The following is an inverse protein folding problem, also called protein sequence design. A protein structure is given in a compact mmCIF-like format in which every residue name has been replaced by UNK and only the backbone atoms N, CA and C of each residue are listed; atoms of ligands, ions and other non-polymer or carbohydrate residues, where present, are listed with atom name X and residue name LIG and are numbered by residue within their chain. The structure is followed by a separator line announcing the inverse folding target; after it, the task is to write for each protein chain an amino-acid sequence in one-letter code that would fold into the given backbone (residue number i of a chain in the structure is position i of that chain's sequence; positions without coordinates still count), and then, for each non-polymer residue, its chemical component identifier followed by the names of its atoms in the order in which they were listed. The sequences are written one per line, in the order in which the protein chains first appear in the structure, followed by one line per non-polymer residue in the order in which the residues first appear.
data_IF_683188817415
#
_entry.id   IF_683188817415
#
_cell.length_a   1.000
_cell.length_b   1.000
_cell.length_c   1.000
_cell.angle_alpha   90.00
_cell.angle_beta   90.00
_cell.angle_gamma   90.00
#
_symmetry.space_group_name_H-M   'P 1'
#
loop_
_entity.id
_entity.type
_entity.pdbx_description
1 polymer ?
#
# COMPACT_ATOMS: atom_id res chain seq x y z
N UNK A 1 -30.98 -6.86 11.23
CA UNK A 1 -31.49 -8.53 11.18
C UNK A 1 -29.86 -9.01 10.71
N UNK A 2 -28.71 -10.00 11.66
CA UNK A 2 -27.42 -9.62 12.13
C UNK A 2 -26.51 -9.49 10.84
N UNK A 3 -25.94 -8.35 11.34
CA UNK A 3 -24.59 -8.07 11.12
C UNK A 3 -23.46 -9.50 11.00
N UNK A 4 -22.98 -10.09 10.10
CA UNK A 4 -21.90 -11.12 9.66
C UNK A 4 -20.70 -9.99 10.49
N UNK A 5 -20.44 -10.22 11.61
CA UNK A 5 -18.92 -9.78 11.98
C UNK A 5 -18.09 -11.31 11.71
N UNK A 6 -17.12 -10.95 10.96
CA UNK A 6 -16.05 -11.49 10.25
C UNK A 6 -15.17 -11.97 11.88
N UNK A 7 -15.25 -13.22 11.82
CA UNK A 7 -14.50 -13.65 12.91
C UNK A 7 -13.12 -14.44 12.68
N UNK A 8 -11.93 -13.69 13.14
CA UNK A 8 -10.23 -14.04 12.71
C UNK A 8 -9.77 -13.63 14.08
N UNK A 9 -9.37 -15.25 13.99
CA UNK A 9 -8.73 -15.85 15.28
C UNK A 9 -7.41 -15.61 15.11
N UNK A 10 -6.82 -14.21 15.73
CA UNK A 10 -5.38 -14.48 15.95
C UNK A 10 -5.07 -14.76 17.10
N UNK A 11 -4.14 -16.10 16.99
CA UNK A 11 -3.51 -17.37 17.64
C UNK A 11 -1.93 -16.35 17.13
N UNK A 12 -1.33 -16.04 18.25
CA UNK A 12 0.19 -15.99 18.24
C UNK A 12 0.91 -17.64 19.21
N UNK A 13 0.52 -18.54 17.70
CA UNK A 13 1.03 -19.46 17.89
C UNK A 13 1.67 -20.08 16.39
N UNK A 14 2.95 -20.81 16.24
CA UNK A 14 3.28 -21.57 15.10
C UNK A 14 2.01 -22.49 14.65
N UNK A 15 1.84 -22.02 13.16
CA UNK A 15 1.55 -22.86 12.26
C UNK A 15 0.15 -24.27 12.62
N UNK A 16 -0.73 -24.04 12.42
CA UNK A 16 -1.57 -25.39 12.36
C UNK A 16 -1.64 -26.39 13.65
N UNK A 17 -1.90 -25.98 14.70
CA UNK A 17 -2.46 -26.59 15.85
C UNK A 17 -4.01 -26.22 16.26
N UNK A 18 -4.97 -27.26 16.36
CA UNK A 18 -6.32 -27.13 17.24
C UNK A 18 -5.80 -26.74 18.66
N UNK A 19 -6.08 -25.55 19.32
CA UNK A 19 -5.03 -25.43 20.54
C UNK A 19 -5.50 -26.90 21.38
N UNK A 20 -4.62 -27.41 21.73
CA UNK A 20 -5.10 -28.44 22.93
C UNK A 20 -5.48 -28.38 23.57
N UNK A 21 -6.67 -28.58 24.34
CA UNK A 21 -7.50 -28.53 25.22
C UNK A 21 -6.97 -27.83 27.00
N UNK A 22 -5.56 -28.18 26.66
CA UNK A 22 -4.69 -27.28 28.08
C UNK A 22 -3.57 -25.94 27.59
N UNK A 23 -4.13 -25.70 26.58
CA UNK A 23 -3.38 -24.59 26.89
C UNK A 23 -4.18 -23.25 26.98
N UNK A 24 -4.03 -22.27 27.98
CA UNK A 24 -4.12 -21.50 28.20
C UNK A 24 -4.44 -20.32 27.66
N UNK A 25 -4.79 -19.34 26.99
CA UNK A 25 -4.90 -18.63 25.56
C UNK A 25 -6.39 -17.77 25.65
N UNK A 26 -5.98 -16.38 24.59
CA UNK A 26 -7.35 -15.97 24.30
C UNK A 26 -7.28 -15.68 22.58
N UNK A 27 -8.48 -15.91 22.52
CA UNK A 27 -8.92 -15.26 21.21
C UNK A 27 -9.73 -14.11 20.68
N UNK A 28 -9.48 -12.95 20.42
CA UNK A 28 -9.41 -12.16 19.73
C UNK A 28 -10.21 -11.50 18.55
N UNK A 29 -11.30 -10.83 18.50
CA UNK A 29 -12.15 -9.73 17.59
C UNK A 29 -11.71 -9.04 17.65
N UNK A 30 -11.96 -8.28 16.49
CA UNK A 30 -12.13 -6.92 16.55
C UNK A 30 -10.35 -6.48 16.44
N UNK A 31 -9.55 -6.95 15.91
CA UNK A 31 -8.17 -6.82 16.45
C UNK A 31 -7.58 -5.85 15.06
N UNK A 32 -7.45 -4.91 15.98
CA UNK A 32 -6.22 -3.43 15.16
C UNK A 32 -5.09 -3.59 15.35
N UNK A 33 -3.82 -3.81 14.37
CA UNK A 33 -2.72 -3.74 15.19
C UNK A 33 -2.45 -2.02 14.94
N UNK A 34 -1.55 -1.14 15.28
CA UNK A 34 -0.89 -0.07 15.42
C UNK A 34 0.00 -0.57 14.13
N UNK A 35 -0.51 0.06 13.41
CA UNK A 35 0.37 0.71 12.10
C UNK A 35 2.21 1.26 12.26
N UNK A 36 2.81 0.45 11.47
CA UNK A 36 4.44 0.68 11.45
C UNK A 36 4.70 1.41 10.74
N UNK A 37 5.77 2.18 10.96
CA UNK A 37 6.29 3.46 10.36
C UNK A 37 7.48 3.05 9.28
N UNK A 38 7.71 4.15 8.55
CA UNK A 38 8.74 3.78 7.72
C UNK A 38 10.35 3.33 8.70
N UNK A 39 10.68 3.99 9.53
CA UNK A 39 11.43 3.91 10.63
C UNK A 39 11.28 1.91 11.26
N UNK A 40 10.08 1.43 11.55
CA UNK A 40 10.32 0.18 11.72
C UNK A 40 10.21 -0.76 10.48
N UNK A 41 10.02 -0.10 9.11
CA UNK A 41 10.05 -1.17 8.15
C UNK A 41 12.10 -1.14 8.24
N UNK A 42 12.74 0.28 8.22
CA UNK A 42 14.01 0.20 8.00
C UNK A 42 14.88 -0.58 9.05
N UNK A 43 14.34 -0.30 10.22
CA UNK A 43 14.85 -1.75 11.43
C UNK A 43 14.76 -3.04 10.97
N UNK A 44 13.52 -3.61 10.07
CA UNK A 44 12.69 -4.70 10.31
C UNK A 44 13.65 -5.18 8.93
N UNK A 45 14.53 -4.13 8.10
CA UNK A 45 15.58 -4.46 6.75
C UNK A 45 16.50 -5.09 7.02
N UNK A 46 17.09 -4.36 8.44
CA UNK A 46 18.23 -4.41 8.82
C UNK A 46 18.71 -5.64 9.70
N UNK A 47 17.44 -6.63 9.78
CA UNK A 47 17.52 -7.49 10.81
C UNK A 47 16.94 -7.43 12.01
N UNK A 48 16.94 -6.20 12.56
CA UNK A 48 16.05 -5.78 13.96
C UNK A 48 14.77 -6.23 14.13
N UNK A 49 14.51 -6.90 15.63
CA UNK A 49 12.91 -7.14 15.89
C UNK A 49 12.64 -5.92 15.65
N UNK A 50 10.88 -6.21 15.35
CA UNK A 50 10.08 -5.13 15.25
C UNK A 50 9.00 -5.77 16.07
N UNK A 51 8.30 -4.65 16.87
CA UNK A 51 7.15 -4.97 17.88
C UNK A 51 6.29 -3.92 17.23
N UNK A 52 4.76 -5.28 16.94
CA UNK A 52 3.57 -4.56 16.83
C UNK A 52 2.62 -4.83 17.98
N UNK A 53 2.60 -3.61 18.05
CA UNK A 53 1.47 -3.45 19.41
C UNK A 53 -0.23 -3.42 18.50
N UNK A 54 -1.10 -4.48 19.45
CA UNK A 54 -2.40 -4.53 18.57
C UNK A 54 -3.06 -4.70 19.72
N UNK A 55 -4.59 -4.37 19.51
CA UNK A 55 -5.80 -4.32 20.00
C UNK A 55 -7.18 -5.38 19.81
N UNK A 56 -8.28 -5.88 20.66
CA UNK A 56 -9.02 -6.21 20.32
C UNK A 56 -9.85 -6.96 21.46
N UNK A 57 -10.83 -7.27 21.43
CA UNK A 57 -11.94 -7.21 22.44
C UNK A 57 -11.84 -9.23 22.44
N UNK A 58 -11.78 -9.59 24.05
CA UNK A 58 -11.61 -10.92 24.09
C UNK A 58 -12.82 -12.13 24.00
N UNK A 59 -12.93 -12.79 22.77
CA UNK A 59 -14.35 -13.76 22.51
C UNK A 59 -14.22 -14.42 23.21
N UNK A 60 -13.09 -15.47 23.47
CA UNK A 60 -13.04 -16.80 24.39
C UNK A 60 -11.62 -16.87 24.86
N UNK A 61 -11.56 -17.33 26.29
CA UNK A 61 -10.30 -17.13 27.05
C UNK A 61 -10.66 -18.61 28.11
N UNK A 62 -9.35 -19.51 27.43
CA UNK A 62 -8.64 -20.75 28.29
C UNK A 62 -7.85 -20.10 29.45
N UNK A 63 -7.76 -20.18 30.21
CA UNK A 63 -7.21 -20.13 31.71
C UNK A 63 -6.67 -18.60 31.50
N UNK A 64 -5.07 -18.23 31.73
CA UNK A 64 -4.46 -17.11 31.80
C UNK A 64 -3.76 -16.98 30.93
N UNK A 65 -3.54 -15.60 30.58
CA UNK A 65 -2.22 -15.20 29.71
C UNK A 65 -1.45 -14.38 30.38
N UNK A 66 -0.12 -15.47 30.01
CA UNK A 66 0.92 -15.27 31.28
C UNK A 66 0.11 -15.53 32.80
N UNK A 67 0.62 -14.61 34.02
CA UNK A 67 -0.20 -14.86 35.01
C UNK A 67 -1.56 -13.86 34.97
N UNK A 68 -2.27 -13.54 33.87
CA UNK A 68 -3.18 -12.50 34.00
C UNK A 68 -4.09 -13.31 33.25
N UNK A 69 -5.70 -13.38 34.18
CA UNK A 69 -7.01 -13.69 33.71
C UNK A 69 -7.28 -12.67 32.85
N UNK A 70 -8.00 -12.54 31.60
CA UNK A 70 -8.54 -11.56 30.45
C UNK A 70 -9.73 -12.12 30.78
N UNK A 71 -11.14 -11.22 30.95
CA UNK A 71 -12.41 -12.02 31.41
C UNK A 71 -12.52 -11.81 29.89
N UNK A 72 -13.86 -12.64 28.97
CA UNK A 72 -14.15 -12.42 28.06
C UNK A 72 -15.11 -11.58 27.99
N UNK A 73 -15.38 -10.69 26.54
CA UNK A 73 -15.61 -9.15 26.24
C UNK A 73 -15.38 -7.96 27.02
N UNK A 74 -13.54 -8.41 27.59
CA UNK A 74 -12.60 -6.59 27.68
C UNK A 74 -11.86 -6.60 26.80
N UNK A 75 -11.72 -5.73 26.64
CA UNK A 75 -10.76 -5.00 25.39
C UNK A 75 -8.96 -5.49 25.99
N UNK A 76 -8.33 -6.05 25.31
CA UNK A 76 -6.75 -6.44 25.38
C UNK A 76 -6.24 -5.44 24.31
N UNK A 77 -4.94 -5.15 25.35
CA UNK A 77 -3.81 -4.62 24.35
C UNK A 77 -2.75 -5.41 24.75
N UNK A 78 -2.21 -5.78 23.18
CA UNK A 78 -0.86 -7.03 23.44
C UNK A 78 0.23 -5.92 22.33
N UNK A 79 1.24 -7.24 22.67
CA UNK A 79 2.50 -6.80 21.40
C UNK A 79 3.06 -8.22 21.14
N UNK A 80 3.10 -8.02 19.90
CA UNK A 80 4.13 -8.77 19.19
C UNK A 80 4.86 -8.88 18.54
N UNK A 81 6.82 -9.53 19.44
CA UNK A 81 7.61 -8.83 18.26
C UNK A 81 7.74 -9.84 17.04
N UNK A 82 7.93 -8.99 15.58
CA UNK A 82 8.37 -9.85 14.85
C UNK A 82 9.88 -10.46 14.22
N UNK A 83 10.02 -11.63 14.84
CA UNK A 83 11.43 -12.47 14.57
C UNK A 83 11.67 -11.72 13.01
N UNK A 84 12.87 -10.76 12.67
CA UNK A 84 13.30 -10.41 11.51
C UNK A 84 14.27 -11.61 10.46
N UNK A 85 13.61 -12.84 10.72
CA UNK A 85 13.92 -14.54 10.56
C UNK A 85 13.23 -14.87 9.25
N UNK A 86 11.53 -14.21 9.80
CA UNK A 86 10.22 -14.38 8.94
C UNK A 86 10.61 -13.42 7.71
N UNK A 87 10.57 -13.52 6.49
CA UNK A 87 10.66 -12.87 5.54
C UNK A 87 9.23 -12.06 5.01
N UNK A 88 8.98 -11.05 5.86
CA UNK A 88 7.85 -10.44 5.51
C UNK A 88 8.20 -9.76 4.13
N UNK A 89 7.62 -10.19 2.93
CA UNK A 89 7.68 -10.28 1.62
C UNK A 89 6.43 -9.33 0.82
N UNK A 90 4.85 -9.88 1.50
CA UNK A 90 3.64 -9.64 1.07
C UNK A 90 3.54 -8.30 2.06
N UNK A 91 3.25 -7.02 1.94
CA UNK A 91 3.64 -5.88 3.02
C UNK A 91 1.78 -5.51 2.70
N UNK A 92 1.24 -5.31 3.49
CA UNK A 92 0.33 -4.52 3.54
C UNK A 92 0.10 -3.08 4.25
N UNK A 93 0.01 -2.32 2.94
CA UNK A 93 -0.24 -0.43 3.00
C UNK A 93 -1.51 -0.28 3.40
N UNK A 94 -1.21 0.14 4.68
CA UNK A 94 -2.68 1.18 5.45
C UNK A 94 -2.54 2.40 5.31
N UNK A 95 -3.25 2.95 6.06
CA UNK A 95 -3.16 4.63 6.33
C UNK A 95 -2.39 4.92 7.12
N UNK A 96 -1.16 5.61 7.13
CA UNK A 96 -0.05 6.09 7.68
C UNK A 96 0.90 5.31 7.44
N UNK A 97 1.21 4.33 6.94
CA UNK A 97 2.22 3.26 6.87
C UNK A 97 1.85 1.83 6.55
N UNK A 98 2.40 0.65 7.32
CA UNK A 98 1.74 -0.67 6.93
C UNK A 98 2.00 -1.44 8.78
N UNK A 99 1.49 -2.81 8.01
CA UNK A 99 1.33 -3.45 8.91
C UNK A 99 1.91 -5.45 8.43
N UNK A 100 2.20 -6.01 8.69
CA UNK A 100 2.17 -7.64 8.28
C UNK A 100 0.91 -8.34 7.67
N UNK A 101 0.78 -9.17 6.81
CA UNK A 101 -0.38 -9.20 5.83
C UNK A 101 -1.20 -9.60 7.20
N UNK A 102 -1.16 -10.39 8.30
CA UNK A 102 -1.56 -10.96 8.93
C UNK A 102 -2.73 -10.52 9.68
N UNK A 103 -2.31 -9.44 9.71
CA UNK A 103 -3.18 -7.94 10.90
C UNK A 103 -4.05 -7.46 9.85
N UNK A 104 -3.69 -7.21 8.58
CA UNK A 104 -4.50 -7.07 7.21
C UNK A 104 -5.87 -8.06 6.82
N UNK A 105 -5.27 -9.25 7.59
CA UNK A 105 -6.70 -10.43 6.79
C UNK A 105 -8.10 -10.46 8.29
N UNK A 106 -7.71 -9.26 8.96
CA UNK A 106 -9.03 -9.41 9.63
C UNK A 106 -9.97 -8.25 9.74
N UNK A 107 -10.81 -8.76 8.73
CA UNK A 107 -11.75 -8.21 7.99
C UNK A 107 -11.44 -6.57 7.51
N UNK A 108 -10.16 -6.51 6.83
CA UNK A 108 -9.91 -5.05 6.07
C UNK A 108 -9.83 -5.45 4.42
N UNK A 109 -10.46 -4.72 3.79
CA UNK A 109 -10.81 -4.92 2.52
C UNK A 109 -9.72 -4.46 1.94
N UNK A 110 -8.82 -5.67 0.71
CA UNK A 110 -7.72 -5.39 0.41
C UNK A 110 -7.58 -5.78 -1.16
N UNK A 111 -6.98 -4.09 -1.34
CA UNK A 111 -6.31 -4.20 -3.02
C UNK A 111 -5.63 -5.21 -3.51
N UNK A 112 -5.74 -5.50 -4.47
CA UNK A 112 -5.04 -6.95 -5.01
C UNK A 112 -4.87 -6.45 -6.43
N UNK A 113 -3.30 -6.38 -7.29
CA UNK A 113 -2.81 -5.91 -8.36
C UNK A 113 -2.59 -7.59 -9.28
N UNK A 114 -2.25 -7.01 -10.28
CA UNK A 114 -2.10 -7.94 -11.35
C UNK A 114 -0.80 -9.32 -10.85
N UNK A 115 0.40 -8.27 -10.07
CA UNK A 115 1.24 -9.35 -9.88
C UNK A 115 0.78 -9.78 -8.50
N UNK A 116 0.03 -9.60 -7.42
CA UNK A 116 -0.59 -10.20 -6.29
C UNK A 116 -1.43 -11.68 -6.87
N UNK A 117 -2.83 -10.90 -7.66
CA UNK A 117 -3.79 -12.71 -8.46
C UNK A 117 -2.47 -13.16 -9.11
N UNK A 118 -2.19 -12.89 -9.65
CA UNK A 118 -0.73 -14.01 -10.97
C UNK A 118 -0.42 -15.14 -9.38
N UNK A 119 -0.02 -14.33 -8.52
CA UNK A 119 1.12 -15.20 -7.25
C UNK A 119 -0.28 -16.13 -6.59
N UNK A 120 -1.14 -15.53 -6.75
CA UNK A 120 -2.20 -16.46 -5.69
C UNK A 120 -2.68 -17.15 -6.31
N UNK A 121 -3.07 -17.18 -8.08
CA UNK A 121 -2.91 -18.37 -9.18
C UNK A 121 -2.18 -19.23 -8.64
N UNK A 122 -0.70 -18.68 -8.56
CA UNK A 122 0.80 -19.61 -9.49
C UNK A 122 0.69 -20.49 -7.91
N UNK A 123 0.19 -19.98 -6.69
CA UNK A 123 0.15 -20.73 -5.39
C UNK A 123 -0.87 -21.72 -4.91
N UNK A 124 -1.75 -21.28 -4.62
CA UNK A 124 -3.34 -21.97 -4.54
C UNK A 124 -3.75 -22.37 -5.95
N UNK A 125 -4.93 -23.91 -5.17
CA UNK A 125 -5.84 -24.51 -6.15
C UNK A 125 -6.55 -24.81 -4.63
N UNK A 126 -8.17 -24.53 -5.09
CA UNK A 126 -9.15 -24.89 -4.29
C UNK A 126 -9.13 -24.30 -2.76
N UNK A 127 -8.45 -23.22 -2.13
CA UNK A 127 -7.99 -23.02 -1.07
C UNK A 127 -6.89 -23.85 -0.92
N UNK A 128 -6.21 -24.25 -1.10
CA UNK A 128 -4.68 -25.10 -0.99
C UNK A 128 -3.84 -24.94 -1.07
N UNK A 129 -2.25 -25.03 -0.70
CA UNK A 129 -1.28 -24.55 -1.76
C UNK A 129 -0.87 -25.76 -2.75
N UNK A 130 -0.70 -25.19 -4.12
CA UNK A 130 -0.31 -26.14 -4.65
C UNK A 130 0.88 -27.29 -4.64
N UNK A 131 0.86 -28.48 -4.68
CA UNK A 131 2.31 -29.24 -4.74
C UNK A 131 3.22 -29.19 -5.02
N UNK A 132 4.44 -29.09 -5.17
CA UNK A 132 5.73 -28.85 -5.45
C UNK A 132 6.04 -26.78 -5.99
N UNK A 133 5.01 -26.03 -5.34
CA UNK A 133 5.40 -24.45 -5.34
C UNK A 133 6.23 -24.30 -4.55
N UNK A 134 7.13 -23.51 -4.50
CA UNK A 134 8.20 -23.24 -3.73
C UNK A 134 7.86 -22.75 -2.31
N UNK A 135 8.17 -22.96 -1.30
CA UNK A 135 7.75 -22.10 0.24
C UNK A 135 7.78 -20.90 0.32
N UNK A 136 6.33 -20.47 0.48
CA UNK A 136 6.04 -18.91 0.67
C UNK A 136 6.76 -18.73 1.89
N UNK A 137 7.87 -17.52 2.17
CA UNK A 137 8.86 -17.74 3.25
C UNK A 137 8.13 -16.39 3.77
N UNK A 138 6.33 -16.25 3.30
CA UNK A 138 5.95 -14.88 4.15
C UNK A 138 4.81 -15.17 4.42
N UNK A 139 3.58 -14.56 4.76
CA UNK A 139 2.55 -14.53 5.50
C UNK A 139 1.20 -14.95 4.25
N UNK A 140 1.71 -14.78 3.03
CA UNK A 140 0.78 -15.01 2.18
C UNK A 140 -0.31 -16.06 1.57
N UNK A 141 0.52 -17.14 2.13
CA UNK A 141 0.08 -18.82 2.57
C UNK A 141 -1.32 -18.58 3.32
N UNK A 142 -1.06 -17.72 4.03
CA UNK A 142 -2.26 -17.47 5.14
C UNK A 142 -3.46 -17.08 4.98
N UNK A 143 -3.30 -16.96 3.39
CA UNK A 143 -4.69 -16.11 2.41
C UNK A 143 -5.58 -17.92 2.21
N UNK A 144 -5.20 -19.15 2.63
CA UNK A 144 -5.10 -20.28 1.92
C UNK A 144 -5.84 -20.74 3.93
N UNK A 145 -6.15 -20.10 4.73
CA UNK A 145 -6.84 -19.84 6.07
C UNK A 145 -8.26 -20.36 6.01
N UNK A 146 -9.18 -21.40 6.05
CA UNK A 146 -10.65 -21.27 6.18
C UNK A 146 -11.05 -20.04 7.31
N UNK A 147 -10.33 -19.40 8.12
CA UNK A 147 -10.33 -18.33 8.96
C UNK A 147 -10.30 -16.90 8.49
N UNK A 148 -9.41 -17.21 7.60
CA UNK A 148 -9.40 -15.48 7.03
C UNK A 148 -10.57 -14.74 6.33
N UNK A 149 -10.41 -13.64 7.54
CA UNK A 149 -11.68 -12.85 7.32
C UNK A 149 -11.42 -11.89 5.87
N UNK A 150 -10.66 -11.63 5.45
CA UNK A 150 -10.46 -10.43 4.39
C UNK A 150 -11.46 -10.21 3.35
N UNK A 151 -11.64 -9.21 2.91
CA UNK A 151 -12.20 -8.94 1.73
C UNK A 151 -10.75 -8.28 0.34
N UNK A 152 -10.87 -9.19 -0.78
CA UNK A 152 -9.81 -9.03 -1.60
C UNK A 152 -10.93 -8.40 -2.53
N UNK A 153 -10.06 -7.02 -3.01
CA UNK A 153 -10.58 -5.93 -4.22
C UNK A 153 -9.93 -6.43 -5.49
N UNK A 154 -10.19 -7.06 -6.54
CA UNK A 154 -9.18 -6.71 -7.64
C UNK A 154 -9.37 -5.89 -8.40
N UNK A 155 -9.87 -4.52 -8.19
CA UNK A 155 -10.14 -3.63 -8.91
C UNK A 155 -8.37 -2.83 -9.81
N UNK A 156 -7.69 -3.18 -8.80
CA UNK A 156 -6.62 -2.66 -9.69
C UNK A 156 -5.87 -3.68 -10.73
N UNK A 157 -5.99 -4.97 -10.33
CA UNK A 157 -5.75 -5.99 -11.20
C UNK A 157 -6.54 -5.69 -12.55
N UNK A 158 -7.94 -4.64 -12.86
CA UNK A 158 -8.40 -4.60 -13.81
C UNK A 158 -8.48 -3.05 -14.45
N UNK A 159 -7.85 -2.07 -13.58
CA UNK A 159 -7.55 -0.79 -13.79
C UNK A 159 -6.12 -0.92 -14.97
N UNK A 160 -5.17 -2.12 -14.42
CA UNK A 160 -3.72 -1.68 -15.02
C UNK A 160 -4.26 -2.26 -16.34
N UNK A 161 -5.01 -2.79 -16.67
CA UNK A 161 -5.28 -3.46 -18.36
C UNK A 161 -4.51 -3.84 -19.46
N UNK A 162 -4.56 -4.02 -20.08
CA UNK A 162 -3.30 -4.74 -21.21
C UNK A 162 -2.87 -3.66 -22.32
N UNK A 163 -3.46 -2.64 -22.27
CA UNK A 163 -3.16 -1.61 -23.10
C UNK A 163 -2.17 -0.06 -22.22
N UNK A 164 -0.74 -0.04 -22.56
CA UNK A 164 -0.20 1.26 -22.17
C UNK A 164 -1.13 2.53 -21.19
N UNK A 165 -2.48 2.61 -21.34
CA UNK A 165 -3.45 4.04 -20.45
C UNK A 165 -4.70 2.99 -20.25
N UNK A 166 -5.28 3.75 -19.54
CA UNK A 166 -6.40 3.57 -18.83
C UNK A 166 -7.80 2.46 -19.88
N UNK A 167 -8.21 1.58 -19.30
CA UNK A 167 -8.94 0.80 -20.15
C UNK A 167 -10.05 1.18 -20.15
N UNK A 168 -11.43 1.32 -21.19
CA UNK A 168 -12.30 1.37 -21.64
C UNK A 168 -13.20 1.00 -20.32
N UNK A 169 -14.42 1.03 -19.93
CA UNK A 169 -15.22 0.50 -18.69
C UNK A 169 -15.69 -0.73 -19.25
N UNK A 170 -15.65 -1.12 -20.23
CA UNK A 170 -16.46 -2.57 -20.41
C UNK A 170 -14.99 -3.41 -20.96
N UNK A 171 -13.88 -2.80 -20.65
CA UNK A 171 -12.29 -3.42 -20.82
C UNK A 171 -12.08 -3.80 -19.52
N UNK A 172 -12.75 -2.97 -18.40
CA UNK A 172 -12.63 -2.83 -16.90
C UNK A 172 -13.59 -4.33 -16.25
N UNK A 173 -14.70 -4.19 -16.66
CA UNK A 173 -15.59 -5.03 -16.59
C UNK A 173 -15.00 -6.53 -16.46
N UNK A 174 -14.92 -6.42 -17.80
CA UNK A 174 -14.01 -8.29 -18.36
C UNK A 174 -13.61 -8.49 -17.29
N UNK A 175 -12.16 -8.03 -17.37
CA UNK A 175 -10.82 -7.60 -16.22
C UNK A 175 -11.40 -8.27 -15.05
N UNK A 176 -12.18 -7.47 -14.53
CA UNK A 176 -12.83 -7.58 -13.07
C UNK A 176 -13.50 -9.53 -12.88
N UNK A 177 -14.36 -9.77 -13.78
CA UNK A 177 -14.85 -10.81 -14.11
C UNK A 177 -13.88 -11.82 -14.05
N UNK A 178 -12.72 -12.09 -14.56
CA UNK A 178 -11.81 -12.61 -15.25
C UNK A 178 -10.83 -12.64 -13.52
N UNK A 179 -10.67 -11.57 -13.44
CA UNK A 179 -9.86 -11.72 -11.70
C UNK A 179 -10.59 -12.25 -10.83
N UNK A 180 -11.64 -12.04 -10.85
CA UNK A 180 -13.41 -12.79 -10.13
C UNK A 180 -12.87 -13.84 -9.65
N UNK A 181 -12.81 -14.68 -10.95
CA UNK A 181 -12.94 -16.16 -11.42
C UNK A 181 -11.47 -16.74 -10.92
N UNK A 182 -10.38 -16.00 -11.13
CA UNK A 182 -9.27 -16.32 -10.97
C UNK A 182 -8.98 -16.68 -9.60
N UNK A 183 -9.64 -15.38 -8.77
CA UNK A 183 -9.66 -15.63 -7.13
C UNK A 183 -10.18 -17.13 -6.83
N UNK A 184 -11.45 -16.73 -7.13
CA UNK A 184 -12.60 -17.70 -6.40
C UNK A 184 -11.89 -19.21 -6.97
N UNK A 185 -11.51 -19.62 -8.00
CA UNK A 185 -10.58 -20.74 -8.12
C UNK A 185 -9.53 -20.96 -7.35
N UNK A 186 -9.14 -19.94 -6.78
CA UNK A 186 -7.59 -20.35 -6.22
C UNK A 186 -8.14 -20.47 -5.21
N UNK A 187 -8.54 -19.51 -4.22
CA UNK A 187 -9.52 -19.21 -3.23
C UNK A 187 -10.23 -18.77 -2.36
N UNK A 188 -11.52 -19.99 -2.70
CA UNK A 188 -13.12 -20.10 -2.92
C UNK A 188 -13.66 -20.06 -1.63
N UNK A 189 -12.84 -19.59 -0.51
CA UNK A 189 -13.46 -19.16 0.87
C UNK A 189 -13.13 -18.10 1.32
N UNK A 190 -12.64 -17.11 0.18
CA UNK A 190 -11.89 -15.74 0.61
C UNK A 190 -13.05 -14.88 -0.18
N UNK A 191 -13.39 -13.86 0.80
CA UNK A 191 -14.21 -12.54 0.23
C UNK A 191 -14.16 -12.13 -1.02
N UNK A 192 -15.06 -11.72 -1.59
CA UNK A 192 -14.36 -10.64 -2.88
C UNK A 192 -15.45 -9.34 -2.65
N UNK A 193 -14.68 -8.16 -2.51
CA UNK A 193 -15.54 -7.04 -2.54
C UNK A 193 -15.25 -5.90 -3.71
N UNK A 194 -16.11 -5.24 -4.02
CA UNK A 194 -17.45 -4.87 -3.54
C UNK A 194 -18.47 -6.74 -3.82
N UNK A 195 -18.98 -6.92 -2.66
CA UNK A 195 -19.77 -8.50 -3.32
C UNK A 195 -20.48 -8.20 -4.10
N UNK A 196 -21.10 -6.97 -5.43
CA UNK A 196 -22.48 -6.82 -5.89
C UNK A 196 -20.76 -6.50 -7.05
N UNK A 197 -20.70 -6.72 -8.44
CA UNK A 197 -19.51 -5.80 -9.48
C UNK A 197 -19.94 -4.54 -9.44
N UNK A 198 -19.03 -3.54 -9.93
CA UNK A 198 -18.88 -2.61 -10.24
C UNK A 198 -19.96 -2.30 -11.30
N UNK A 199 -20.95 -1.62 -11.37
CA UNK A 199 -21.53 -1.28 -12.60
C UNK A 199 -20.60 -0.30 -13.99
N UNK A 200 -21.29 -0.35 -15.35
CA UNK A 200 -20.24 0.36 -16.17
C UNK A 200 -20.19 1.87 -15.82
N UNK A 201 -21.33 2.53 -15.02
CA UNK A 201 -21.50 3.35 -14.76
C UNK A 201 -20.31 3.69 -13.79
N UNK A 202 -20.31 3.22 -12.58
CA UNK A 202 -19.51 3.22 -11.29
C UNK A 202 -18.40 3.48 -12.13
N UNK A 203 -17.76 2.45 -12.87
CA UNK A 203 -16.29 2.04 -13.67
C UNK A 203 -16.19 3.47 -14.37
N UNK A 204 -16.99 3.81 -15.05
CA UNK A 204 -17.03 5.18 -16.04
C UNK A 204 -16.39 6.33 -15.41
N UNK A 205 -17.40 6.44 -14.02
CA UNK A 205 -17.09 7.65 -13.55
C UNK A 205 -15.90 7.47 -12.42
N UNK A 206 -15.21 6.52 -11.97
CA UNK A 206 -14.16 5.94 -11.60
C UNK A 206 -12.56 6.37 -12.55
N UNK A 207 -13.73 6.06 -14.09
CA UNK A 207 -12.16 6.31 -14.98
C UNK A 207 -11.57 7.91 -15.44
N UNK A 208 -13.27 8.36 -15.95
CA UNK A 208 -13.17 9.65 -15.94
C UNK A 208 -12.44 10.82 -14.61
N UNK A 209 -12.55 10.67 -14.03
CA UNK A 209 -11.85 10.99 -12.36
C UNK A 209 -10.39 10.96 -12.62
N UNK A 210 -10.08 9.88 -12.98
CA UNK A 210 -8.36 9.92 -12.76
C UNK A 210 -7.65 9.99 -14.54
N UNK A 211 -8.61 9.88 -15.37
CA UNK A 211 -8.07 9.88 -16.84
C UNK A 211 -7.05 11.17 -17.42
N UNK A 212 -7.10 12.22 -16.56
CA UNK A 212 -6.44 13.61 -16.62
C UNK A 212 -5.33 13.23 -16.25
N UNK A 213 -5.24 12.74 -14.99
CA UNK A 213 -4.11 12.61 -13.83
C UNK A 213 -3.29 11.97 -14.46
N UNK A 214 -3.83 10.64 -14.87
CA UNK A 214 -3.03 9.81 -15.35
C UNK A 214 -2.02 9.95 -16.62
N UNK A 215 -3.13 10.69 -17.47
CA UNK A 215 -2.16 11.12 -18.97
C UNK A 215 -0.85 12.01 -18.51
N UNK A 216 -1.24 13.22 -17.22
CA UNK A 216 -0.45 14.06 -17.11
C UNK A 216 0.74 13.61 -16.76
N UNK A 217 0.46 12.54 -15.78
CA UNK A 217 1.84 12.42 -15.47
C UNK A 217 2.56 11.04 -16.58
N UNK A 218 2.09 10.63 -17.19
CA UNK A 218 2.87 10.02 -18.10
C UNK A 218 3.25 11.01 -18.79
N UNK A 219 2.85 12.05 -19.58
CA UNK A 219 3.85 12.92 -20.30
C UNK A 219 4.72 13.89 -19.50
N UNK A 220 4.92 13.72 -18.24
CA UNK A 220 5.61 14.36 -17.01
C UNK A 220 7.02 13.31 -16.51
N UNK A 221 6.43 12.18 -16.72
CA UNK A 221 7.42 11.16 -16.62
C UNK A 221 8.13 11.19 -17.08
N UNK A 222 7.92 10.83 -18.62
CA UNK A 222 8.66 11.07 -20.19
C UNK A 222 9.47 12.15 -20.18
N UNK A 223 8.91 12.93 -19.94
CA UNK A 223 9.97 14.44 -19.99
C UNK A 223 11.06 14.22 -19.29
N UNK A 224 10.88 14.17 -17.68
CA UNK A 224 11.67 14.38 -16.33
C UNK A 224 12.28 12.93 -16.31
N UNK A 225 12.06 11.93 -16.27
CA UNK A 225 12.61 10.57 -16.19
C UNK A 225 14.24 10.74 -16.49
N UNK A 226 14.55 10.78 -17.65
CA UNK A 226 15.75 10.81 -18.21
C UNK A 226 16.80 11.71 -16.94
N UNK A 227 16.31 13.17 -16.52
CA UNK A 227 17.21 13.47 -16.12
C UNK A 227 17.23 12.93 -14.73
N UNK A 228 16.74 12.52 -13.99
CA UNK A 228 16.32 11.84 -12.50
C UNK A 228 17.59 10.75 -12.71
N UNK A 229 17.96 9.93 -13.81
CA UNK A 229 19.33 9.33 -13.76
C UNK A 229 20.57 9.66 -12.60
N UNK A 230 21.14 10.80 -13.05
CA UNK A 230 22.15 11.11 -13.02
C UNK A 230 22.04 11.33 -11.20
N UNK A 231 23.11 10.79 -10.19
CA UNK A 231 22.97 10.79 -8.69
C UNK A 231 23.23 12.63 -8.83
N UNK A 232 22.23 12.98 -8.30
CA UNK A 232 22.11 14.21 -7.65
C UNK A 232 22.89 14.96 -6.41
N UNK A 233 23.70 14.94 -6.48
CA UNK A 233 24.91 15.77 -5.01
C UNK A 233 23.86 17.18 -4.69
N UNK A 234 24.11 17.39 -3.30
CA UNK A 234 23.69 18.50 -2.87
C UNK A 234 23.53 19.50 -3.87
N UNK A 235 25.19 20.04 -4.29
CA UNK A 235 25.25 20.80 -5.28
C UNK A 235 24.56 21.32 -6.24
N UNK A 236 23.97 20.14 -7.01
CA UNK A 236 23.40 20.27 -8.47
C UNK A 236 22.09 20.01 -8.38
N UNK A 237 21.22 19.53 -6.59
CA UNK A 237 20.65 19.86 -6.41
C UNK A 237 18.96 20.80 -6.92
N UNK A 238 19.30 21.82 -6.90
CA UNK A 238 18.64 23.14 -7.01
C UNK A 238 18.43 23.19 -8.42
N UNK A 239 19.62 23.24 -9.14
CA UNK A 239 19.39 23.24 -11.01
C UNK A 239 18.21 22.05 -11.14
N UNK A 240 18.44 20.64 -10.71
CA UNK A 240 17.52 20.05 -11.44
C UNK A 240 16.33 20.44 -10.49
N UNK A 241 16.17 20.48 -9.84
CA UNK A 241 14.51 21.30 -9.15
C UNK A 241 13.95 21.92 -10.48
N UNK A 242 14.68 23.35 -10.69
CA UNK A 242 14.19 24.24 -11.35
C UNK A 242 13.47 23.70 -12.67
N UNK A 243 14.64 23.01 -13.22
CA UNK A 243 14.53 21.80 -14.52
C UNK A 243 12.90 21.31 -14.55
N UNK A 244 13.25 20.50 -13.40
CA UNK A 244 11.77 19.44 -12.98
C UNK A 244 10.30 20.61 -13.02
N UNK A 245 10.91 21.78 -12.25
CA UNK A 245 9.52 22.67 -12.17
C UNK A 245 9.22 23.63 -13.74
N UNK A 246 10.09 23.64 -14.52
CA UNK A 246 10.34 24.20 -15.93
C UNK A 246 9.34 23.38 -16.34
N UNK A 247 9.58 21.88 -16.38
CA UNK A 247 9.11 20.97 -17.45
C UNK A 247 7.43 21.24 -16.92
N UNK A 248 6.70 20.53 -15.50
CA UNK A 248 5.45 21.39 -14.80
C UNK A 248 5.12 22.06 -15.22
N UNK A 249 5.48 23.73 -15.24
CA UNK A 249 4.74 24.86 -16.29
C UNK A 249 4.61 24.61 -18.07
N UNK A 250 5.74 24.08 -18.19
CA UNK A 250 5.84 23.76 -19.80
C UNK A 250 4.59 23.07 -20.26
N UNK A 251 4.62 21.72 -19.48
CA UNK A 251 3.37 20.77 -19.92
C UNK A 251 1.74 21.31 -19.25
N UNK A 252 1.53 22.50 -18.30
CA UNK A 252 0.73 22.73 -17.88
C UNK A 252 0.13 21.31 -16.77
N UNK A 253 1.52 20.77 -16.04
CA UNK A 253 0.66 19.84 -15.40
C UNK A 253 0.64 20.41 -13.79
N UNK A 254 -0.23 19.84 -13.20
CA UNK A 254 -0.72 20.70 -11.28
C UNK A 254 0.75 20.06 -10.59
N UNK A 255 1.53 21.55 -10.19
CA UNK A 255 2.14 21.27 -9.01
C UNK A 255 2.21 20.43 -7.87
N UNK A 256 0.75 20.10 -7.60
CA UNK A 256 0.30 18.93 -6.73
C UNK A 256 0.25 17.39 -7.18
N UNK A 257 0.80 17.24 -8.61
CA UNK A 257 0.46 16.30 -9.25
C UNK A 257 1.14 15.08 -8.51
N UNK A 258 0.92 13.89 -8.57
CA UNK A 258 1.74 12.69 -7.41
C UNK A 258 3.11 12.48 -8.16
N UNK A 259 3.25 12.88 -9.12
CA UNK A 259 4.59 12.32 -10.55
C UNK A 259 5.03 13.43 -9.79
N UNK A 260 5.11 14.79 -9.66
CA UNK A 260 5.59 15.65 -9.69
C UNK A 260 6.66 15.51 -7.94
N UNK A 261 5.17 15.15 -6.95
CA UNK A 261 6.11 14.62 -5.45
C UNK A 261 7.03 13.65 -6.06
N UNK A 262 6.86 12.45 -6.36
CA UNK A 262 7.61 11.40 -6.49
C UNK A 262 8.75 11.44 -6.94
N UNK A 263 8.62 12.53 -8.28
CA UNK A 263 10.39 13.28 -9.37
C UNK A 263 11.02 14.04 -8.00
N UNK A 264 10.03 14.73 -6.90
CA UNK A 264 10.88 15.97 -6.61
C UNK A 264 11.33 14.52 -5.02
N UNK A 265 11.01 13.71 -4.48
CA UNK A 265 11.96 12.94 -3.91
C UNK A 265 12.86 12.27 -4.42
N UNK A 266 13.00 11.66 -5.82
CA UNK A 266 13.48 11.34 -6.70
C UNK A 266 14.86 12.04 -6.60
N UNK A 267 14.89 13.43 -6.55
CA UNK A 267 15.97 14.27 -6.64
C UNK A 267 16.16 14.75 -5.38
N UNK A 268 16.29 14.78 -4.40
CA UNK A 268 16.35 15.34 -3.13
C UNK A 268 16.69 13.89 -2.06
N UNK A 269 15.97 12.62 -2.08
CA UNK A 269 16.38 11.84 -1.21
C UNK A 269 17.82 10.95 -1.33
N UNK A 270 18.50 10.53 0.00
CA UNK A 270 19.58 10.13 -0.47
C UNK A 270 19.64 9.16 -1.63
N UNK A 271 21.31 9.08 -1.99
CA UNK A 271 21.00 8.13 -2.89
C UNK A 271 21.36 6.59 -2.36
N UNK A 272 21.80 6.26 -0.91
CA UNK A 272 21.33 4.96 -0.48
C UNK A 272 20.19 4.79 0.12
N UNK A 273 19.44 5.56 0.07
CA UNK A 273 17.68 5.38 0.39
C UNK A 273 16.93 5.96 -0.63
N UNK A 274 16.17 5.46 -1.33
CA UNK A 274 15.84 6.84 -2.56
C UNK A 274 15.18 5.49 -3.48
N UNK A 275 13.35 5.59 -2.67
CA UNK A 275 12.21 4.96 -3.58
C UNK A 275 11.89 5.24 -4.41
N UNK A 276 11.58 6.47 -4.23
CA UNK A 276 10.90 7.13 -5.41
C UNK A 276 11.73 6.70 -6.46
N UNK A 277 13.13 7.10 -6.77
CA UNK A 277 13.89 7.25 -8.04
C UNK A 277 13.91 5.25 -8.50
N UNK A 278 13.59 4.47 -7.70
CA UNK A 278 13.17 2.87 -7.89
C UNK A 278 12.11 2.84 -8.11
N UNK A 279 10.98 3.04 -7.87
CA UNK A 279 9.81 3.46 -8.45
C UNK A 279 9.75 3.79 -9.81
N UNK A 280 10.38 4.83 -10.06
CA UNK A 280 10.52 5.75 -11.48
C UNK A 280 11.30 4.68 -12.12
N UNK A 281 12.39 4.61 -11.57
CA UNK A 281 13.51 3.98 -12.45
C UNK A 281 13.59 4.13 -13.28
N UNK A 282 14.36 5.54 -13.90
CA UNK A 282 15.06 6.49 -14.74
C UNK A 282 15.62 5.88 -15.31
N UNK A 283 15.73 5.81 -16.93
CA UNK A 283 16.92 5.41 -17.91
C UNK A 283 16.85 6.83 -19.14
N UNK A 284 18.01 6.97 -19.83
CA UNK A 284 18.68 7.38 -20.90
C UNK A 284 17.63 7.58 -21.95
N UNK A 285 17.35 6.73 -21.97
CA UNK A 285 15.39 6.10 -23.23
C UNK A 285 14.43 5.82 -22.16
N UNK A 286 13.51 6.52 -21.99
CA UNK A 286 12.22 6.56 -21.21
C UNK A 286 11.50 6.39 -21.87
N UNK A 287 10.83 5.49 -22.23
CA UNK A 287 9.98 4.86 -23.09
C UNK A 287 8.09 5.72 -22.89
N UNK A 288 7.24 5.60 -23.48
CA UNK A 288 6.00 5.41 -23.02
C UNK A 288 5.59 4.16 -21.99
N UNK A 289 6.39 2.85 -22.29
CA UNK A 289 6.08 1.51 -21.48
C UNK A 289 6.66 2.44 -20.10
N UNK A 290 7.43 2.63 -19.73
CA UNK A 290 8.59 2.99 -18.49
C UNK A 290 8.02 3.87 -17.95
N UNK A 291 7.42 4.90 -18.49
CA UNK A 291 6.48 6.05 -18.16
C UNK A 291 4.90 5.51 -17.24
N UNK A 292 4.13 4.76 -18.41
CA UNK A 292 3.05 4.08 -18.00
C UNK A 292 3.49 2.78 -16.66
N UNK A 293 4.36 2.37 -16.66
CA UNK A 293 4.52 1.59 -15.54
C UNK A 293 4.81 2.24 -14.02
N UNK A 294 5.90 3.24 -14.39
CA UNK A 294 6.03 3.92 -12.99
C UNK A 294 4.49 5.00 -12.55
N UNK A 295 3.85 5.32 -13.79
CA UNK A 295 2.63 5.72 -13.38
C UNK A 295 1.65 5.46 -12.26
N UNK A 296 1.89 3.63 -13.32
CA UNK A 296 1.03 2.74 -12.60
C UNK A 296 1.12 2.37 -10.89
N UNK A 297 2.24 2.35 -10.94
CA UNK A 297 2.59 2.10 -8.99
C UNK A 297 2.05 3.55 -8.20
N UNK A 298 2.69 4.58 -8.73
CA UNK A 298 1.91 5.82 -8.26
C UNK A 298 0.71 6.19 -8.61
N UNK A 299 -0.18 5.73 -9.33
CA UNK A 299 -1.51 5.53 -9.00
C UNK A 299 -1.84 4.66 -8.23
N UNK A 300 -1.60 3.58 -8.08
CA UNK A 300 -2.00 2.71 -6.81
C UNK A 300 -1.94 3.15 -5.73
N UNK A 301 -1.20 4.17 -5.16
CA UNK A 301 -1.07 4.89 -4.37
C UNK A 301 -2.23 6.02 -4.13
N UNK A 302 -2.42 6.54 -5.12
CA UNK A 302 -3.43 7.53 -5.39
C UNK A 302 -5.01 7.05 -5.39
N UNK A 303 -5.01 5.84 -5.96
CA UNK A 303 -6.46 4.97 -5.87
C UNK A 303 -6.20 4.50 -4.20
N UNK A 304 -5.54 4.23 -3.21
CA UNK A 304 -5.32 3.80 -2.28
C UNK A 304 -6.27 4.37 -1.37
N UNK A 305 -5.44 5.94 -1.48
CA UNK A 305 -5.85 6.79 -0.68
C UNK A 305 -7.18 7.20 -0.65
N UNK A 306 -7.47 7.54 -1.77
CA UNK A 306 -8.71 7.95 -2.35
C UNK A 306 -9.72 6.68 -2.23
N UNK A 307 -9.64 5.86 -1.61
CA UNK A 307 -10.57 4.61 -0.72
C UNK A 307 -10.49 4.96 0.34
N UNK A 308 -9.53 5.08 1.13
CA UNK A 308 -9.15 4.88 2.48
C UNK A 308 -9.77 6.52 3.28
N UNK A 309 -10.23 7.69 2.36
CA UNK A 309 -10.51 8.66 2.84
C UNK A 309 -12.01 8.67 2.43
N UNK A 310 -12.48 8.05 1.21
CA UNK A 310 -14.11 7.83 0.96
C UNK A 310 -14.75 6.66 1.87
N UNK A 311 -14.43 5.26 2.32
CA UNK A 311 -14.63 4.79 3.19
C UNK A 311 -13.85 3.88 4.60
N UNK A 312 -13.40 4.82 4.95
CA UNK A 312 -12.64 4.45 6.31
C UNK A 312 -12.85 3.22 7.37
N UNK A 313 -14.62 3.27 7.27
CA UNK A 313 -15.02 1.73 8.28
C UNK A 313 -14.57 0.57 7.38
N UNK A 314 -13.85 0.31 5.86
CA UNK A 314 -13.65 -0.59 5.02
C UNK A 314 -12.02 -1.12 5.62
N UNK A 315 -11.50 -0.34 6.37
CA UNK A 315 -10.01 -0.48 6.86
C UNK A 315 -9.52 -0.70 5.04
N UNK A 316 -9.73 -0.02 3.94
CA UNK A 316 -8.82 -0.02 2.87
C UNK A 316 -7.25 -0.34 2.94
N UNK A 317 -6.96 -1.75 2.45
CA UNK A 317 -5.41 -1.63 2.52
C UNK A 317 -4.72 -1.87 0.74
N UNK A 318 -3.84 -1.70 0.53
CA UNK A 318 -3.24 -2.74 -1.02
C UNK A 318 -1.99 -3.72 -0.51
N UNK A 319 -2.08 -4.45 -0.98
CA UNK A 319 -1.04 -5.66 -0.84
C UNK A 319 0.02 -5.58 -1.64
N UNK A 320 1.02 -5.54 -1.16
CA UNK A 320 2.08 -5.38 -2.27
C UNK A 320 3.52 -5.90 -1.92
N UNK A 321 4.12 -6.70 -2.86
CA UNK A 321 5.69 -7.33 -2.64
C UNK A 321 6.79 -5.91 -3.15
N UNK A 322 6.28 -4.87 -3.72
CA UNK A 322 7.47 -3.92 -4.19
C UNK A 322 7.84 -3.57 -2.67
N UNK A 323 9.20 -3.58 -2.47
CA UNK A 323 9.22 -3.18 -1.18
C UNK A 323 9.81 -1.68 -1.24
N UNK A 324 10.45 -0.92 -3.03
CA UNK A 324 10.34 0.39 -2.94
C UNK A 324 9.27 1.09 -2.84
N UNK A 325 7.71 0.48 -3.43
CA UNK A 325 6.80 1.59 -3.57
C UNK A 325 6.00 1.31 -2.03
N UNK A 326 6.57 0.31 -1.16
CA UNK A 326 5.63 0.17 -0.04
C UNK A 326 6.35 1.39 0.82
N UNK A 327 7.96 1.56 0.81
CA UNK A 327 9.27 2.69 1.59
C UNK A 327 8.66 3.99 0.96
N UNK A 328 8.13 3.83 0.08
CA UNK A 328 7.55 5.54 -0.55
C UNK A 328 6.27 5.72 -0.20
N UNK A 329 5.48 4.69 -0.04
CA UNK A 329 3.94 5.10 1.05
C UNK A 329 3.99 5.16 2.00
N UNK A 330 4.90 4.37 3.07
CA UNK A 330 5.00 4.95 3.93
C UNK A 330 6.00 5.85 4.88
N UNK A 331 6.93 6.50 4.01
CA UNK A 331 7.45 8.24 4.09
C UNK A 331 6.52 9.12 3.59
N UNK A 332 5.26 8.57 2.63
CA UNK A 332 4.68 9.88 1.75
C UNK A 332 3.18 9.74 2.32
N UNK A 333 2.60 10.98 2.66
CA UNK A 333 1.18 10.69 3.12
C UNK A 333 0.33 12.05 2.34
N UNK A 334 -0.37 11.16 1.46
CA UNK A 334 -1.53 12.18 -0.04
C UNK A 334 -2.32 11.96 1.02
N UNK A 335 -3.13 13.79 1.04
CA UNK A 335 -3.96 14.14 1.70
C UNK A 335 -5.19 14.73 0.32
N UNK A 336 -5.50 13.94 -0.53
CA UNK A 336 -6.76 14.59 -1.88
C UNK A 336 -7.39 15.71 -1.66
N UNK A 337 -8.03 15.26 -0.69
CA UNK A 337 -8.90 16.09 0.02
C UNK A 337 -8.56 17.41 0.79
N UNK A 338 -7.23 17.30 1.27
CA UNK A 338 -6.43 18.48 2.16
C UNK A 338 -6.51 18.50 3.45
N UNK A 339 -5.37 18.52 4.32
CA UNK A 339 -5.00 18.87 5.19
C UNK A 339 -5.49 20.02 6.48
N UNK A 340 -5.51 19.70 7.89
CA UNK A 340 -6.20 20.50 8.95
C UNK A 340 -4.73 21.43 8.71
N UNK A 341 -5.43 22.93 8.20
CA UNK A 341 -4.23 23.77 8.27
C UNK A 341 -3.54 24.51 6.48
N UNK A 342 -4.20 23.27 5.75
CA UNK A 342 -4.02 24.05 4.25
C UNK A 342 -5.57 24.01 4.21
N UNK A 343 -6.19 23.41 3.86
CA UNK A 343 -7.66 23.18 3.45
C UNK A 343 -7.84 23.22 1.41
N UNK A 344 -6.71 22.76 1.14
CA UNK A 344 -6.20 21.90 -0.08
C UNK A 344 -5.08 21.14 -0.41
N UNK A 345 -5.55 20.21 -1.82
CA UNK A 345 -4.79 18.92 -1.58
C UNK A 345 -3.48 19.05 -1.42
N UNK A 346 -2.45 18.21 -0.44
CA UNK A 346 -1.19 17.87 -0.73
C UNK A 346 -0.89 16.84 -0.50
N UNK A 347 0.84 16.46 -0.24
CA UNK A 347 1.76 15.53 0.02
C UNK A 347 2.60 16.08 0.98
N UNK A 348 2.74 15.41 1.79
CA UNK A 348 3.74 15.32 3.30
C UNK A 348 4.97 14.49 2.86
N UNK A 349 5.99 14.49 3.39
CA UNK A 349 6.72 13.81 3.60
C UNK A 349 7.60 13.38 4.58
N UNK A 350 8.07 11.93 5.24
CA UNK A 350 9.01 11.98 5.80
C UNK A 350 10.43 12.46 5.61
N UNK A 351 11.39 12.80 6.30
CA UNK A 351 12.87 13.60 6.14
C UNK A 351 13.28 12.23 5.00
N UNK A 352 13.41 11.10 5.53
CA UNK A 352 14.47 10.26 4.68
C UNK A 352 13.84 10.47 3.28
N UNK A 353 12.83 10.69 2.66
CA UNK A 353 12.47 10.51 1.39
C UNK A 353 12.59 12.37 1.05
N UNK A 354 12.52 13.04 1.75
CA UNK A 354 12.92 14.60 1.02
C UNK A 354 14.06 15.21 2.70
N UNK A 355 15.12 15.06 2.16
CA UNK A 355 16.08 15.37 3.14
C UNK A 355 16.52 16.91 2.41
N UNK A 356 16.24 18.06 2.80
CA UNK A 356 16.60 19.46 2.77
C UNK A 356 16.64 20.06 4.45
N UNK A 357 18.25 21.20 3.82
CA UNK A 357 18.06 21.90 4.94
C UNK A 357 16.60 23.10 5.18
N UNK A 358 16.65 24.23 5.97
CA UNK A 358 15.51 25.01 6.33
C UNK A 358 16.07 25.62 4.62
N UNK A 359 16.51 26.05 4.19
CA UNK A 359 17.34 27.29 3.48
C UNK A 359 16.40 26.50 1.84
N UNK A 360 16.82 25.28 1.78
CA UNK A 360 16.38 24.12 0.63
C UNK A 360 14.96 24.27 0.55
N UNK A 361 14.34 23.68 1.71
CA UNK A 361 12.95 23.74 2.08
C UNK A 361 12.28 25.35 1.46
N UNK A 362 12.86 26.44 1.84
CA UNK A 362 12.08 27.77 1.85
C UNK A 362 12.20 27.91 0.47
N UNK A 363 13.50 27.72 -0.45
CA UNK A 363 13.40 27.46 -2.05
C UNK A 363 12.11 26.91 -2.73
N UNK A 364 12.34 25.51 -2.05
CA UNK A 364 11.27 24.45 -3.03
C UNK A 364 9.73 25.14 -2.65
N UNK A 365 9.52 25.96 -1.62
CA UNK A 365 8.42 26.39 -1.26
C UNK A 365 8.51 27.49 -2.23
N UNK A 366 9.08 28.30 -2.36
CA UNK A 366 8.85 29.35 -3.27
C UNK A 366 9.07 29.03 -5.01
N UNK A 367 9.38 28.18 -5.31
CA UNK A 367 9.47 27.31 -6.34
C UNK A 367 7.97 27.03 -6.77
N UNK A 368 7.49 26.02 -5.63
CA UNK A 368 6.34 25.03 -6.05
C UNK A 368 4.90 25.88 -5.18
N UNK A 369 5.10 26.81 -4.57
CA UNK A 369 4.08 27.33 -3.22
C UNK A 369 4.16 26.35 -2.33
N UNK A 370 4.19 27.19 -1.03
CA UNK A 370 4.34 26.54 0.22
C UNK A 370 3.55 25.60 0.83
N UNK A 371 1.82 25.44 -0.16
CA UNK A 371 0.90 24.80 0.03
C UNK A 371 1.49 23.28 -0.30
N UNK A 372 2.16 22.88 -1.28
CA UNK A 372 2.56 22.25 -2.09
C UNK A 372 3.36 20.89 -1.86
N UNK A 373 4.53 21.82 -0.63
CA UNK A 373 5.39 20.67 -0.20
C UNK A 373 5.49 20.67 1.32
N UNK A 374 5.66 20.13 2.53
CA UNK A 374 5.62 20.10 3.35
C UNK A 374 6.31 19.42 4.28
N UNK A 375 6.77 18.82 5.46
CA UNK A 375 6.97 17.69 6.21
C UNK A 375 5.87 17.41 6.91
N UNK A 376 6.09 16.20 7.62
CA UNK A 376 5.17 15.48 8.17
C UNK A 376 4.95 16.07 9.41
N UNK A 377 6.19 16.19 10.08
CA UNK A 377 6.73 17.27 11.16
C UNK A 377 7.29 18.18 11.05
N UNK A 378 6.74 19.39 11.33
CA UNK A 378 7.97 20.12 11.08
C UNK A 378 9.17 20.68 11.90
#
# INVERSE_FOLDING_TARGET
MQEDNSRVAVTLLRYDEVLPAAFSGVVLTGVVAKVLSLDDWLRYRKNEPVSVVFEGTVEQASGSVGDVIVPVGNRMRARLQLDPRIKNESICLVDGGWVPLFYGLSGSHIFVDRNIVSEIKASFDNGRRKSGSAPLSDFLEMLGNPACGCYLNPLPFALEGNTQNLPSAEAVQDQLASAISTLKKALPQIKIWPEQPYSLEEIQVLLDRYRDIFSDGIRFLQRVAPSLMAATGRNRRQAAWRAMIEAVQTLGVSPQHPCVAVALSALTASQVFNPAKKVIKPAAVYGPADAYNAMWDIFLLLLLRGFQEGVPAQRIALLTRDKNLAALWMGMTIHPSGHEGVGKPCILFDKQLLDCSVEELSLLQSLLGADNIRYENP
#
